data_IF_396447706553
#
_entry.id   IF_396447706553
#
_cell.length_a   1.000
_cell.length_b   1.000
_cell.length_c   1.000
_cell.angle_alpha   90.00
_cell.angle_beta   90.00
_cell.angle_gamma   90.00
#
_symmetry.space_group_name_H-M   'P 1'
#
loop_
_entity.id
_entity.type
_entity.pdbx_description
1 polymer ?
#
# COMPACT_ATOMS: atom_id res chain seq x y z
N UNK A 1 10.41 7.68 55.36
CA UNK A 1 8.84 8.20 55.02
C UNK A 1 8.42 7.83 53.43
N UNK A 2 8.45 6.88 52.98
CA UNK A 2 7.72 6.70 51.65
C UNK A 2 6.50 6.90 51.89
N UNK A 3 5.64 6.70 50.26
CA UNK A 3 4.66 7.18 50.39
C UNK A 3 3.64 8.55 50.10
N UNK A 4 3.76 9.55 49.07
CA UNK A 4 3.09 9.96 47.94
C UNK A 4 2.80 9.35 47.23
N UNK A 5 2.89 8.41 46.80
CA UNK A 5 2.03 7.80 45.61
C UNK A 5 0.79 8.12 44.67
N UNK A 6 0.52 9.77 45.41
CA UNK A 6 -0.46 10.10 44.88
C UNK A 6 -0.16 10.58 43.45
N UNK A 7 -1.12 9.57 42.52
CA UNK A 7 -1.43 10.02 41.08
C UNK A 7 -2.04 10.83 40.60
N UNK A 8 -1.72 12.23 40.67
CA UNK A 8 -2.17 13.05 40.42
C UNK A 8 -2.75 12.99 39.16
N UNK A 9 -4.27 13.94 38.52
CA UNK A 9 -4.58 13.64 37.78
C UNK A 9 -4.15 14.66 36.37
N UNK A 10 -3.09 15.39 37.23
CA UNK A 10 -2.75 16.22 35.75
C UNK A 10 -1.20 15.22 35.09
N UNK A 11 -0.77 14.40 35.68
CA UNK A 11 0.18 13.53 35.36
C UNK A 11 -0.59 12.94 33.91
N UNK A 12 -1.91 12.67 34.26
CA UNK A 12 -2.65 12.03 33.08
C UNK A 12 -3.20 12.46 31.77
N UNK A 13 -3.55 13.79 32.66
CA UNK A 13 -4.00 15.13 31.23
C UNK A 13 -2.40 15.57 30.73
N UNK A 14 -0.84 15.18 31.74
CA UNK A 14 0.09 16.06 30.71
C UNK A 14 0.54 14.56 29.23
N UNK A 15 0.17 12.99 29.99
CA UNK A 15 0.52 12.28 28.88
C UNK A 15 -0.39 12.46 27.77
N UNK A 16 -1.95 12.54 28.06
CA UNK A 16 -2.95 12.54 26.88
C UNK A 16 -2.73 13.41 25.91
N UNK A 17 -2.64 14.92 26.30
CA UNK A 17 -1.56 15.76 25.35
C UNK A 17 -0.46 15.80 24.80
N UNK A 18 0.48 14.72 25.41
CA UNK A 18 1.47 14.81 24.32
C UNK A 18 1.18 13.66 23.61
N UNK A 19 0.22 12.80 24.14
CA UNK A 19 -0.38 11.56 22.57
C UNK A 19 -1.36 12.34 21.95
N UNK A 20 -1.96 13.39 22.37
CA UNK A 20 -2.82 14.36 21.49
C UNK A 20 -1.91 14.91 19.96
N UNK A 21 -0.82 15.42 20.99
CA UNK A 21 -0.13 16.50 19.92
C UNK A 21 1.34 15.53 18.95
N UNK A 22 1.13 14.54 19.81
CA UNK A 22 1.79 13.02 18.88
C UNK A 22 1.25 12.08 17.80
N UNK A 23 -0.10 12.60 17.79
CA UNK A 23 -0.46 11.71 17.00
C UNK A 23 -0.38 11.67 15.07
N UNK A 24 -0.96 10.35 14.79
CA UNK A 24 -0.06 9.58 13.34
C UNK A 24 0.11 10.85 12.57
N UNK A 25 1.11 11.13 12.32
CA UNK A 25 1.94 12.04 11.35
C UNK A 25 1.34 11.74 9.92
N UNK A 26 -0.03 12.15 9.59
CA UNK A 26 -0.48 11.94 8.59
C UNK A 26 0.19 12.02 7.23
N UNK A 27 1.42 12.90 7.15
CA UNK A 27 2.61 12.90 6.52
C UNK A 27 3.46 11.90 5.60
N UNK A 28 3.42 11.10 6.92
CA UNK A 28 4.42 9.94 6.25
C UNK A 28 3.51 9.05 5.71
N UNK A 29 2.01 8.46 6.07
CA UNK A 29 1.12 7.80 5.43
C UNK A 29 0.73 8.05 4.05
N UNK A 30 1.06 9.38 3.49
CA UNK A 30 0.62 9.65 1.78
C UNK A 30 2.02 9.37 1.54
N UNK A 31 3.20 9.49 1.74
CA UNK A 31 4.34 9.13 1.40
C UNK A 31 4.48 7.70 0.63
N UNK A 32 4.08 6.96 2.35
CA UNK A 32 4.08 5.36 1.87
C UNK A 32 3.23 5.08 0.88
N UNK A 33 2.29 5.52 0.84
CA UNK A 33 1.07 4.85 -0.04
C UNK A 33 1.55 4.88 -1.67
N UNK A 34 2.22 6.36 -2.28
CA UNK A 34 2.67 6.35 -3.16
C UNK A 34 3.85 5.42 -3.72
N UNK A 35 5.11 5.03 -2.49
CA UNK A 35 5.84 3.87 -2.61
C UNK A 35 5.08 2.62 -2.62
N UNK A 36 3.96 2.38 -2.23
CA UNK A 36 3.42 1.00 -2.54
C UNK A 36 2.82 1.17 -3.85
N UNK A 37 2.18 2.27 -4.48
CA UNK A 37 1.73 2.23 -5.65
C UNK A 37 3.17 2.11 -6.73
N UNK A 38 4.31 2.31 -6.68
CA UNK A 38 5.30 2.20 -7.22
C UNK A 38 5.34 0.90 -7.81
N UNK A 39 6.09 0.02 -6.02
CA UNK A 39 6.00 -0.96 -5.85
C UNK A 39 5.34 -2.23 -6.29
N UNK A 40 4.20 -1.77 -6.19
CA UNK A 40 2.71 -2.53 -7.43
C UNK A 40 3.01 -2.85 -8.45
N UNK A 41 2.58 -1.58 -9.17
CA UNK A 41 3.16 -1.39 -10.83
C UNK A 41 4.80 -1.91 -11.25
N UNK A 42 5.98 -1.63 -10.07
CA UNK A 42 6.95 -2.68 -10.20
C UNK A 42 6.75 -4.05 -10.73
N UNK A 43 6.25 -4.64 -9.37
CA UNK A 43 6.16 -5.72 -9.43
C UNK A 43 4.87 -6.49 -10.46
N UNK A 44 3.79 -5.71 -11.02
CA UNK A 44 3.27 -5.74 -12.41
C UNK A 44 3.54 -6.67 -13.40
N UNK A 45 4.67 -5.07 -13.30
CA UNK A 45 5.74 -5.44 -14.83
C UNK A 45 6.62 -6.70 -14.87
N UNK A 46 7.23 -7.07 -13.66
CA UNK A 46 8.07 -8.42 -12.98
C UNK A 46 6.97 -9.35 -13.47
N UNK A 47 6.02 -9.61 -12.99
CA UNK A 47 5.09 -10.19 -13.06
C UNK A 47 4.85 -11.20 -14.90
N UNK A 48 4.23 -9.99 -15.82
CA UNK A 48 4.10 -9.68 -17.21
C UNK A 48 5.31 -10.52 -17.64
N UNK A 49 6.50 -10.00 -17.48
CA UNK A 49 7.62 -10.73 -18.30
C UNK A 49 8.06 -11.65 -18.15
N UNK A 50 7.62 -11.98 -16.91
CA UNK A 50 8.00 -13.81 -16.30
C UNK A 50 7.12 -14.65 -16.68
N UNK A 51 5.59 -14.28 -17.03
CA UNK A 51 4.80 -15.14 -17.28
C UNK A 51 4.02 -14.91 -18.07
N UNK A 52 4.42 -13.58 -18.99
CA UNK A 52 3.44 -13.37 -20.46
C UNK A 52 2.04 -12.96 -20.28
N UNK A 53 1.29 -13.70 -20.50
CA UNK A 53 -0.44 -13.95 -21.04
C UNK A 53 -1.09 -14.41 -19.68
N UNK A 54 -0.15 -15.42 -18.84
CA UNK A 54 -0.32 -16.34 -17.62
C UNK A 54 -0.66 -15.42 -16.40
N UNK A 55 -0.19 -13.98 -16.51
CA UNK A 55 -0.12 -13.02 -15.91
C UNK A 55 -1.39 -12.70 -15.61
N UNK A 56 -2.11 -12.08 -16.58
CA UNK A 56 -3.46 -11.91 -17.09
C UNK A 56 -4.59 -12.86 -16.55
N UNK A 57 -4.48 -13.84 -16.45
CA UNK A 57 -5.23 -14.74 -16.22
C UNK A 57 -5.48 -15.24 -14.58
N UNK A 58 -4.15 -14.85 -13.81
CA UNK A 58 -4.03 -14.64 -12.57
C UNK A 58 -4.33 -13.74 -11.97
N UNK A 59 -4.38 -12.12 -12.78
CA UNK A 59 -5.03 -11.12 -12.33
C UNK A 59 -6.63 -10.87 -12.41
N UNK A 60 -7.00 -11.64 -13.27
CA UNK A 60 -9.03 -11.84 -13.27
C UNK A 60 -9.19 -12.44 -12.55
N UNK A 61 -8.61 -13.83 -11.80
CA UNK A 61 -9.01 -14.34 -10.65
C UNK A 61 -8.93 -13.74 -9.88
N UNK A 62 -7.89 -12.89 -9.10
CA UNK A 62 -7.59 -11.54 -8.13
C UNK A 62 -8.76 -10.59 -8.42
N UNK A 63 -9.41 -10.40 -9.58
CA UNK A 63 -10.39 -8.98 -9.47
C UNK A 63 -11.51 -9.96 -9.54
N UNK A 64 -12.11 -10.94 -9.35
CA UNK A 64 -13.52 -11.91 -9.04
C UNK A 64 -13.51 -11.87 -7.73
N UNK A 65 -12.07 -12.25 -7.04
CA UNK A 65 -12.42 -12.18 -5.37
C UNK A 65 -11.95 -10.73 -5.13
N UNK A 66 -11.56 -9.99 -5.45
CA UNK A 66 -11.44 -8.41 -4.46
C UNK A 66 -11.64 -7.46 -5.62
N UNK A 67 -12.77 -6.72 -6.33
CA UNK A 67 -13.15 -6.41 -7.39
C UNK A 67 -12.62 -4.75 -7.64
N UNK A 68 -12.56 -4.39 -6.53
CA UNK A 68 -11.38 -3.12 -6.34
C UNK A 68 -9.81 -3.05 -6.40
N UNK A 69 -9.19 -4.64 -6.59
CA UNK A 69 -7.38 -4.46 -6.82
C UNK A 69 -6.75 -3.70 -7.66
N UNK A 70 -6.38 -3.12 -6.80
CA UNK A 70 -5.08 -1.67 -7.69
C UNK A 70 -4.14 -3.10 -8.45
N UNK A 71 -3.83 -3.70 -8.08
CA UNK A 71 -2.66 -4.91 -8.08
C UNK A 71 -3.08 -5.37 -9.39
N UNK A 72 -4.30 -5.83 -9.61
CA UNK A 72 -5.03 -6.80 -10.80
C UNK A 72 -5.25 -5.65 -12.13
N UNK A 73 -5.24 -4.59 -11.59
CA UNK A 73 -5.59 -3.27 -13.01
C UNK A 73 -4.27 -2.96 -13.49
N UNK A 74 -3.33 -2.67 -12.73
CA UNK A 74 -1.99 -2.28 -13.17
C UNK A 74 -1.54 -3.98 -13.88
N UNK A 75 -1.61 -5.27 -13.50
CA UNK A 75 -1.10 -6.17 -14.31
C UNK A 75 -1.46 -6.30 -15.85
N UNK A 76 -3.33 -6.16 -15.24
CA UNK A 76 -4.38 -6.20 -16.71
C UNK A 76 -3.56 -4.87 -17.90
N UNK A 77 -3.15 -3.81 -17.27
CA UNK A 77 -2.69 -2.68 -17.84
C UNK A 77 -1.51 -2.95 -18.21
N UNK A 78 -0.79 -3.62 -17.89
CA UNK A 78 0.57 -4.03 -18.77
C UNK A 78 0.53 -5.40 -19.66
N UNK A 79 0.02 -6.08 -19.31
CA UNK A 79 -0.20 -7.38 -20.33
C UNK A 79 -0.71 -6.47 -21.75
N UNK A 80 -1.62 -5.65 -21.64
CA UNK A 80 -2.14 -4.41 -23.07
C UNK A 80 -1.07 -3.66 -23.60
N UNK A 81 -0.07 -3.18 -22.89
CA UNK A 81 1.31 -2.41 -23.02
C UNK A 81 2.34 -3.40 -23.59
N UNK A 82 2.28 -4.79 -23.28
CA UNK A 82 3.58 -5.58 -23.57
C UNK A 82 2.87 -6.10 -25.22
N UNK A 83 1.47 -6.66 -24.69
CA UNK A 83 0.72 -7.50 -26.58
C UNK A 83 0.55 -6.45 -27.41
N UNK A 84 0.52 -5.26 -27.48
CA UNK A 84 0.98 -4.10 -28.69
C UNK A 84 2.36 -4.01 -28.90
N UNK A 85 2.69 -4.49 -28.77
CA UNK A 85 4.57 -4.98 -29.62
C UNK A 85 3.86 -4.69 -30.80
N UNK A 86 4.66 -3.51 -31.24
CA UNK A 86 5.07 -3.06 -32.99
C UNK A 86 4.19 -4.33 -33.88
N UNK A 87 3.29 -4.37 -35.22
CA UNK A 87 3.59 -4.92 -35.88
C UNK A 87 4.64 -5.09 -37.07
N UNK A 88 5.54 -5.42 -37.30
CA UNK A 88 6.64 -5.46 -37.98
C UNK A 88 8.23 -5.36 -36.79
N UNK A 89 9.28 -6.11 -37.72
CA UNK A 89 9.82 -6.45 -38.94
C UNK A 89 9.84 -8.18 -39.00
#
# INVERSE_FOLDING_TARGET
>A
MHEDEGSTPDKLQAMLDVIARNGPSSHSEQSDIGKLKADAASAAAVLVQFYGDTALERAKLLERRSPQSHFARLVTAEVSKHGKGPPGS
#
